data_IF_854111553341
#
_entry.id   IF_854111553341
#
_cell.length_a   1.000
_cell.length_b   1.000
_cell.length_c   1.000
_cell.angle_alpha   90.00
_cell.angle_beta   90.00
_cell.angle_gamma   90.00
#
_symmetry.space_group_name_H-M   'P 1'
#
loop_
_entity.id
_entity.type
_entity.pdbx_description
1 polymer ?
#
# COMPACT_ATOMS: atom_id res chain seq x y z
N UNK A 1 -11.81 9.19 14.13
CA UNK A 1 -10.46 9.28 14.44
C UNK A 1 -9.75 9.02 12.72
N UNK A 2 -8.95 10.45 12.18
CA UNK A 2 -8.84 10.38 10.82
C UNK A 2 -7.09 9.71 10.91
N UNK A 3 -7.53 7.94 9.97
CA UNK A 3 -6.35 7.52 9.80
C UNK A 3 -4.95 7.49 9.23
N UNK A 4 -3.78 7.03 9.35
CA UNK A 4 -3.06 7.35 8.45
C UNK A 4 -2.98 7.48 6.56
N UNK A 5 -4.04 6.52 6.16
CA UNK A 5 -4.02 6.40 5.12
C UNK A 5 -5.24 7.42 4.84
N UNK A 6 -6.37 7.60 5.28
CA UNK A 6 -7.12 8.85 5.47
C UNK A 6 -6.33 10.19 5.24
N UNK A 7 -4.60 10.32 5.54
CA UNK A 7 -4.33 11.75 5.24
C UNK A 7 -3.44 11.79 4.18
N UNK A 8 -3.26 10.47 3.52
CA UNK A 8 -2.95 9.62 2.63
C UNK A 8 -3.87 10.37 1.18
N UNK A 9 -4.88 9.54 1.35
CA UNK A 9 -6.26 9.77 0.35
C UNK A 9 -6.57 11.03 0.16
N UNK A 10 -7.06 11.76 1.26
CA UNK A 10 -6.97 13.16 1.49
C UNK A 10 -5.86 13.77 0.51
N UNK A 11 -5.26 14.10 -0.10
CA UNK A 11 -3.66 14.38 -1.29
C UNK A 11 -4.13 13.60 -2.30
N UNK A 12 -4.85 12.78 -2.79
CA UNK A 12 -5.21 11.78 -4.30
C UNK A 12 -6.13 12.73 -4.97
N UNK A 13 -6.20 12.99 -6.17
CA UNK A 13 -6.84 14.15 -6.98
C UNK A 13 -8.11 13.66 -7.30
N UNK A 14 -9.05 14.80 -7.51
CA UNK A 14 -10.04 14.77 -7.54
C UNK A 14 -10.76 14.02 -8.16
N UNK A 15 -10.17 13.89 -9.69
CA UNK A 15 -10.37 12.69 -10.67
C UNK A 15 -9.91 11.05 -10.09
N UNK A 16 -9.69 11.00 -9.12
CA UNK A 16 -9.39 9.55 -8.31
C UNK A 16 -10.51 9.16 -7.43
N UNK A 17 -12.01 8.78 -7.83
CA UNK A 17 -12.76 7.73 -7.12
C UNK A 17 -12.30 7.29 -6.14
N UNK A 18 -12.99 7.58 -4.58
CA UNK A 18 -13.48 6.79 -3.88
C UNK A 18 -13.22 5.15 -3.51
N UNK A 19 -12.87 4.21 -2.99
CA UNK A 19 -13.06 2.76 -3.69
C UNK A 19 -13.77 2.59 -1.83
N UNK A 20 -14.62 1.56 -1.80
CA UNK A 20 -15.08 1.24 -1.14
C UNK A 20 -15.16 -0.55 -0.37
N UNK A 21 -15.60 -0.81 0.80
CA UNK A 21 -15.49 -2.24 0.79
C UNK A 21 -13.83 -2.70 0.73
N UNK A 22 -14.09 -4.02 -0.10
CA UNK A 22 -12.70 -4.62 -0.11
C UNK A 22 -11.49 -4.11 -0.86
N UNK A 23 -11.74 -3.26 -1.95
CA UNK A 23 -11.33 -1.98 -2.72
C UNK A 23 -10.47 -1.10 -1.82
N UNK A 24 -11.22 -0.42 -1.06
CA UNK A 24 -10.68 0.19 0.26
C UNK A 24 -9.86 -0.76 0.87
N UNK A 25 -9.81 -1.60 1.43
CA UNK A 25 -8.83 -2.54 2.33
C UNK A 25 -7.78 -2.98 1.51
N UNK A 26 -8.16 -2.68 0.49
CA UNK A 26 -6.48 -3.18 -0.62
C UNK A 26 -5.66 -1.79 -0.99
N UNK A 27 -6.55 -1.03 -1.13
CA UNK A 27 -5.56 0.33 -1.13
C UNK A 27 -4.87 0.64 -0.52
N UNK A 28 -5.55 0.64 1.05
CA UNK A 28 -5.14 0.88 2.51
C UNK A 28 -4.12 0.24 2.52
N UNK A 29 -3.97 -1.27 2.72
CA UNK A 29 -2.49 -2.30 3.07
C UNK A 29 -1.68 -1.88 1.91
N UNK A 30 -1.53 -1.43 0.65
CA UNK A 30 -0.71 -1.36 -0.33
C UNK A 30 -0.09 0.67 -0.27
N UNK A 31 -0.74 1.02 1.03
CA UNK A 31 -0.51 2.46 0.99
C UNK A 31 0.64 2.22 2.06
N UNK A 32 0.09 1.62 3.41
CA UNK A 32 1.08 1.28 4.44
C UNK A 32 2.21 0.15 3.89
N UNK A 33 2.17 -0.92 3.25
CA UNK A 33 3.34 -1.33 2.25
C UNK A 33 4.32 -0.04 1.71
N UNK A 34 4.22 1.00 1.05
CA UNK A 34 4.12 1.56 0.35
C UNK A 34 5.58 2.31 1.14
N UNK A 35 4.67 3.17 2.09
CA UNK A 35 4.93 3.80 3.66
C UNK A 35 6.06 3.37 4.31
N UNK A 36 5.92 2.20 4.34
CA UNK A 36 6.37 1.21 5.67
C UNK A 36 7.89 0.95 4.60
N UNK A 37 8.27 1.15 3.79
CA UNK A 37 9.67 1.06 2.49
C UNK A 37 10.59 1.67 3.41
N UNK A 38 12.20 0.97 3.97
CA UNK A 38 12.88 1.92 3.83
C UNK A 38 13.42 2.31 2.58
N UNK A 39 13.64 3.32 2.07
CA UNK A 39 13.32 4.25 0.86
C UNK A 39 15.10 4.52 0.86
N UNK A 40 16.07 4.48 1.88
CA UNK A 40 17.56 5.37 1.52
C UNK A 40 18.25 4.22 1.95
N UNK A 41 18.08 3.15 2.88
CA UNK A 41 19.37 1.91 2.82
C UNK A 41 18.66 0.52 2.62
N UNK A 42 17.42 0.55 2.25
CA UNK A 42 16.84 -0.93 1.82
C UNK A 42 16.63 -1.14 0.53
N UNK A 43 16.75 -2.45 0.20
CA UNK A 43 17.08 -2.68 -1.39
C UNK A 43 15.88 -1.97 -2.17
N UNK A 44 14.70 -1.57 -1.74
CA UNK A 44 13.76 -1.35 -2.78
C UNK A 44 14.24 0.34 -3.28
N UNK A 45 14.91 0.57 -2.48
CA UNK A 45 15.16 2.20 -2.58
C UNK A 45 16.11 2.20 -3.69
N UNK A 46 17.45 1.40 -3.94
CA UNK A 46 18.07 0.95 -4.79
C UNK A 46 17.36 0.62 -6.16
N UNK A 47 16.16 -0.04 -6.28
CA UNK A 47 15.24 -0.43 -7.47
C UNK A 47 14.37 0.29 -7.56
N UNK A 48 14.79 1.77 -7.54
CA UNK A 48 13.02 2.90 -7.48
C UNK A 48 13.04 2.79 -9.18
N UNK A 49 13.14 2.32 -10.12
CA UNK A 49 12.89 2.45 -11.54
C UNK A 49 12.06 1.63 -11.79
N UNK A 50 12.20 0.04 -11.22
CA UNK A 50 11.65 -0.96 -11.34
C UNK A 50 10.40 -1.04 -9.91
N UNK A 51 10.50 -0.53 -9.48
CA UNK A 51 9.22 -1.06 -8.31
C UNK A 51 8.03 -1.01 -8.81
N UNK A 52 7.48 0.54 -8.91
CA UNK A 52 6.09 0.42 -9.32
C UNK A 52 5.69 -0.60 -10.63
N UNK A 53 6.54 -0.76 -11.68
CA UNK A 53 6.29 -1.53 -12.37
C UNK A 53 6.23 -3.08 -12.79
N UNK A 54 7.27 -3.68 -11.65
CA UNK A 54 7.83 -4.64 -11.70
C UNK A 54 7.83 -5.30 -9.97
N UNK A 55 8.80 -4.71 -9.22
CA UNK A 55 8.68 -5.31 -7.76
C UNK A 55 7.65 -5.42 -6.97
N UNK A 56 6.27 -4.23 -6.97
CA UNK A 56 5.25 -4.01 -6.31
C UNK A 56 4.11 -5.16 -6.73
N UNK A 57 3.66 -4.55 -7.98
CA UNK A 57 2.67 -5.82 -8.52
C UNK A 57 3.29 -7.21 -8.20
N UNK A 58 4.11 -7.70 -8.52
CA UNK A 58 4.62 -9.28 -8.75
C UNK A 58 4.42 -9.64 -7.04
N UNK A 59 5.34 -8.64 -6.35
CA UNK A 59 5.41 -9.23 -4.96
C UNK A 59 4.07 -9.32 -4.19
N UNK A 60 2.90 -8.19 -4.37
CA UNK A 60 1.48 -7.84 -3.96
C UNK A 60 1.04 -9.74 -4.66
N UNK A 61 0.96 -9.41 -5.71
CA UNK A 61 0.63 -10.85 -6.52
C UNK A 61 1.20 -12.17 -6.57
N UNK A 62 2.66 -12.34 -6.02
CA UNK A 62 2.98 -13.54 -5.57
C UNK A 62 2.59 -14.16 -3.95
N UNK A 63 2.30 -12.82 -3.48
CA UNK A 63 2.04 -13.11 -1.63
C UNK A 63 0.90 -13.84 -1.87
N UNK A 64 -0.61 -13.14 -2.56
CA UNK A 64 -1.92 -14.33 -2.75
C UNK A 64 -1.72 -15.37 -2.93
N UNK A 65 -0.50 -16.25 -3.36
CA UNK A 65 -0.52 -17.21 -4.07
C UNK A 65 0.19 -18.26 -2.72
N UNK A 66 1.21 -17.78 -1.72
CA UNK A 66 1.48 -18.32 -1.27
C UNK A 66 0.96 -17.75 0.11
N UNK A 67 0.56 -16.75 0.92
CA UNK A 67 -0.79 -16.39 2.02
C UNK A 67 -1.52 -17.62 2.03
N UNK A 68 -1.97 -18.26 1.19
CA UNK A 68 -2.84 -19.41 1.59
C UNK A 68 -4.67 -18.84 1.89
N UNK A 69 -4.81 -17.88 1.32
CA UNK A 69 -5.95 -16.88 1.59
C UNK A 69 -6.51 -16.01 3.17
N UNK A 70 -5.45 -16.36 3.22
CA UNK A 70 -5.18 -15.27 5.11
C UNK A 70 -4.98 -13.65 4.59
N UNK A 71 -4.94 -12.79 5.49
CA UNK A 71 -4.68 -11.42 5.25
C UNK A 71 -3.66 -11.01 6.04
N UNK A 72 -3.75 -11.63 7.13
CA UNK A 72 -2.23 -11.59 8.23
C UNK A 72 -1.27 -12.46 7.38
N UNK A 73 -1.05 -13.53 6.92
CA UNK A 73 -0.03 -14.19 6.18
C UNK A 73 0.06 -13.74 5.04
N UNK A 74 -0.49 -13.19 4.17
CA UNK A 74 -0.39 -12.48 3.22
C UNK A 74 0.35 -11.16 3.48
N UNK A 75 0.30 -10.76 4.36
CA UNK A 75 0.83 -9.03 4.68
C UNK A 75 2.42 -9.69 5.15
N UNK A 76 2.56 -10.47 5.91
CA UNK A 76 3.62 -11.28 6.55
C UNK A 76 4.77 -11.61 5.42
N UNK A 77 4.31 -12.33 4.51
CA UNK A 77 5.10 -13.03 2.99
C UNK A 77 5.77 -11.31 2.32
N UNK A 78 4.38 -10.19 2.21
CA UNK A 78 4.73 -9.52 1.02
C UNK A 78 5.79 -8.29 1.49
N UNK A 79 5.30 -8.03 3.60
CA UNK A 79 5.94 -6.76 3.91
C UNK A 79 7.29 -7.40 4.09
N UNK A 80 8.38 -8.67 4.33
CA UNK A 80 9.49 -8.97 4.52
C UNK A 80 9.64 -9.20 3.13
N UNK A 81 9.23 -9.50 1.80
CA UNK A 81 9.91 -9.33 0.44
C UNK A 81 9.92 -8.02 0.43
N UNK A 82 9.55 -6.59 0.83
CA UNK A 82 9.62 -5.86 0.50
C UNK A 82 10.18 -5.35 1.24
N UNK A 83 11.04 -5.38 2.82
CA UNK A 83 11.63 -4.71 3.87
C UNK A 83 10.75 -3.78 4.50
N UNK A 84 9.08 -3.93 4.10
CA UNK A 84 8.70 -2.83 4.61
C UNK A 84 7.87 -3.03 6.25
N UNK A 85 8.13 -1.85 6.85
CA UNK A 85 7.53 -2.05 8.64
C UNK A 85 6.05 -0.39 8.81
N UNK A 86 5.01 -0.73 9.32
CA UNK A 86 4.68 0.43 10.19
C UNK A 86 5.73 0.98 10.91
N UNK A 87 5.94 2.24 10.60
CA UNK A 87 6.89 3.44 10.83
C UNK A 87 6.33 4.32 12.91
N UNK A 88 5.17 4.19 12.72
CA UNK A 88 4.51 4.34 14.01
C UNK A 88 3.08 3.47 14.69
N UNK A 89 3.11 4.36 15.49
CA UNK A 89 1.57 3.59 16.46
C UNK A 89 0.56 3.44 15.81
N UNK A 90 -0.19 4.84 14.66
CA UNK A 90 -0.84 4.95 14.31
C UNK A 90 -1.20 4.44 12.88
N UNK A 91 0.08 3.98 12.24
CA UNK A 91 -0.12 2.41 11.14
C UNK A 91 -0.04 1.54 11.60
N UNK A 92 0.55 0.93 12.77
CA UNK A 92 0.57 -0.45 13.39
C UNK A 92 -1.09 -0.84 14.11
N UNK A 93 -1.86 0.61 14.25
CA UNK A 93 -3.23 0.25 14.84
C UNK A 93 -3.95 0.54 13.31
N UNK A 94 -4.15 1.29 12.51
CA UNK A 94 -4.70 0.70 11.24
C UNK A 94 -4.55 -0.15 10.42
N UNK A 95 -3.42 -0.93 10.61
CA UNK A 95 -2.97 -2.44 9.65
C UNK A 95 -3.82 -3.19 10.66
N UNK A 96 -3.57 -3.14 12.37
CA UNK A 96 -4.23 -4.79 13.12
C UNK A 96 -5.80 -4.91 12.57
N UNK A 97 -6.04 -3.25 12.61
CA UNK A 97 -7.46 -2.95 12.06
C UNK A 97 -7.82 -3.54 10.71
N UNK A 98 -7.48 -3.25 9.54
CA UNK A 98 -7.53 -3.86 8.00
C UNK A 98 -6.89 -5.30 7.65
N UNK A 99 -6.09 -6.13 8.80
CA UNK A 99 -6.19 -7.23 8.78
C UNK A 99 -7.40 -8.17 9.19
N UNK A 100 -8.48 -7.47 10.04
CA UNK A 100 -9.60 -8.43 10.47
C UNK A 100 -10.05 -8.43 9.28
N UNK A 101 -10.76 -7.93 7.92
CA UNK A 101 -11.19 -8.05 7.68
C UNK A 101 -11.74 -8.97 6.60
N UNK A 102 -12.78 -9.49 5.57
CA UNK A 102 -12.90 -10.96 4.71
C UNK A 102 -11.67 -10.42 3.74
N UNK A 103 -10.73 -11.60 4.51
CA UNK A 103 -9.42 -11.42 3.18
C UNK A 103 -9.52 -12.38 1.95
N UNK A 104 -10.74 -13.11 1.85
CA UNK A 104 -10.70 -13.71 0.34
C UNK A 104 -11.33 -12.65 -1.01
N UNK A 105 -12.07 -11.58 -0.43
CA UNK A 105 -12.05 -10.56 -1.44
C UNK A 105 -11.41 -9.35 -1.85
N UNK A 106 -10.51 -9.12 -0.42
CA UNK A 106 -9.25 -8.51 -1.05
C UNK A 106 -8.26 -8.67 -1.77
N UNK A 107 -7.96 -10.36 -1.40
CA UNK A 107 -6.94 -10.97 -1.62
C UNK A 107 -7.50 -10.97 -3.29
N UNK A 108 -8.52 -11.92 -3.63
CA UNK A 108 -9.12 -12.16 -4.94
C UNK A 108 -9.03 -10.89 -5.80
N UNK A 109 -9.00 -9.23 -5.33
CA UNK A 109 -8.51 -8.18 -5.51
C UNK A 109 -6.96 -7.96 -6.40
N UNK A 110 -5.74 -8.05 -4.58
CA UNK A 110 -4.91 -8.22 -5.55
C UNK A 110 -3.99 -8.99 -6.28
N UNK A 111 -4.61 -9.85 -6.06
CA UNK A 111 -4.30 -11.41 -7.18
C UNK A 111 -4.49 -10.89 -8.76
N UNK A 112 -6.03 -10.80 -9.09
CA UNK A 112 -6.70 -10.70 -10.38
C UNK A 112 -6.65 -8.87 -11.11
N UNK A 113 -6.21 -7.92 -10.42
CA UNK A 113 -6.22 -6.66 -10.67
C UNK A 113 -5.08 -6.09 -9.96
N UNK A 114 -3.83 -6.57 -9.93
CA UNK A 114 -2.79 -5.85 -9.26
C UNK A 114 -2.01 -4.46 -9.95
N UNK A 115 -1.84 -4.62 -11.10
CA UNK A 115 -1.48 -3.18 -11.50
C UNK A 115 -2.13 -2.40 -11.48
N UNK A 116 -3.56 -2.24 -11.63
CA UNK A 116 -4.54 -1.23 -10.96
C UNK A 116 -4.71 -0.98 -9.70
N UNK A 117 -4.52 -1.50 -8.87
CA UNK A 117 -4.04 -1.15 -7.24
C UNK A 117 -3.11 -0.45 -6.65
N UNK A 118 -1.91 -1.16 -7.80
CA UNK A 118 -0.27 -0.53 -7.58
C UNK A 118 -0.82 1.09 -8.21
N UNK A 119 -1.18 1.23 -9.56
CA UNK A 119 -1.46 2.51 -10.42
C UNK A 119 -2.04 3.43 -9.40
N UNK A 120 -3.26 3.04 -8.73
CA UNK A 120 -3.77 4.10 -7.70
C UNK A 120 -2.91 4.15 -6.73
N UNK A 121 -2.09 3.53 -5.95
CA UNK A 121 -1.11 3.33 -4.86
C UNK A 121 -0.03 4.77 -5.59
N UNK A 122 0.30 4.41 -6.42
CA UNK A 122 1.45 5.34 -7.01
C UNK A 122 0.78 6.63 -7.44
N UNK A 123 -0.11 6.92 -7.70
CA UNK A 123 -0.87 8.48 -8.41
C UNK A 123 -1.80 8.92 -6.38
N UNK A 124 -1.81 8.29 -5.46
CA UNK A 124 -1.88 9.17 -4.21
C UNK A 124 -0.49 9.14 -3.73
N UNK A 125 0.59 8.10 -4.09
CA UNK A 125 2.52 8.67 -3.07
C UNK A 125 2.64 10.03 -4.21
N UNK A 126 2.95 10.04 -5.20
CA UNK A 126 3.22 11.28 -6.06
C UNK A 126 2.22 12.33 -5.97
N UNK A 127 1.33 12.31 -5.67
CA UNK A 127 0.33 13.58 -4.72
C UNK A 127 0.45 14.00 -3.65
N UNK A 128 0.54 12.94 -2.35
CA UNK A 128 1.42 13.26 -1.04
C UNK A 128 2.83 14.04 -1.59
N UNK A 129 3.84 13.25 -2.79
CA UNK A 129 4.85 13.78 -2.41
C UNK A 129 5.05 15.44 -2.94
N UNK A 130 4.13 15.35 -3.63
CA UNK A 130 3.53 16.96 -4.20
C UNK A 130 3.58 17.67 -3.34
N UNK A 131 2.38 17.30 -2.70
CA UNK A 131 1.90 18.08 -1.49
C UNK A 131 2.68 18.49 -0.22
N UNK A 132 3.87 17.50 -0.04
CA UNK A 132 4.58 17.76 0.86
C UNK A 132 5.93 18.89 0.72
N UNK A 133 6.45 18.95 -0.62
CA UNK A 133 6.94 19.89 -1.09
C UNK A 133 6.46 21.06 -1.42
N UNK A 134 5.32 21.19 -1.50
CA UNK A 134 4.31 22.42 -1.82
C UNK A 134 4.31 23.21 -0.12
N UNK A 135 4.32 22.52 0.86
CA UNK A 135 4.18 23.00 2.64
C UNK A 135 5.41 23.38 2.72
N UNK A 136 6.46 22.78 1.86
CA UNK A 136 7.52 23.26 2.56
C UNK A 136 8.44 24.38 1.89
N UNK A 137 7.89 25.28 0.79
CA UNK A 137 8.06 25.99 0.62
C UNK A 137 6.82 27.01 1.08
N UNK A 138 6.13 26.94 1.74
CA UNK A 138 5.44 28.44 2.44
C UNK A 138 6.42 28.29 3.73
#
# INVERSE_FOLDING_TARGET
MTSPTDRWLAAAPVGLPPLEGPASTAERLLLLLHYGIDWDSGWVGRRRETYWTQHLPNRVRVATYIGGGDLDRWWSVVSRSLESEPTNTDQRLELAMLLREESEPVLTLMRERPTSYVLRTRIVAEAVAAARTAGRKK
#
